data_IF_682282648284
#
_entry.id   IF_682282648284
#
_cell.length_a   1.000
_cell.length_b   1.000
_cell.length_c   1.000
_cell.angle_alpha   90.00
_cell.angle_beta   90.00
_cell.angle_gamma   90.00
#
_symmetry.space_group_name_H-M   'P 1'
#
loop_
_entity.id
_entity.type
_entity.pdbx_description
1 polymer ?
#
# COMPACT_ATOMS: atom_id res chain seq x y z
N UNK A 1 4.12 17.41 -75.62
CA UNK A 1 6.03 18.77 -74.80
C UNK A 1 5.26 19.87 -74.85
N UNK A 2 5.03 20.88 -73.71
CA UNK A 2 5.27 22.12 -73.58
C UNK A 2 4.96 22.75 -72.77
N UNK A 3 5.91 22.68 -71.74
CA UNK A 3 5.77 23.05 -70.13
C UNK A 3 5.23 25.05 -70.01
N UNK A 4 4.35 24.81 -69.15
CA UNK A 4 4.30 26.57 -68.68
C UNK A 4 3.67 26.37 -67.20
N UNK A 5 5.36 26.34 -66.20
CA UNK A 5 5.20 26.98 -64.89
C UNK A 5 5.24 28.32 -65.21
N UNK A 6 4.45 29.41 -63.99
CA UNK A 6 4.36 30.44 -63.89
C UNK A 6 4.03 30.78 -62.86
N UNK A 7 5.02 30.58 -61.84
CA UNK A 7 5.04 31.41 -60.00
C UNK A 7 4.16 32.84 -60.07
N UNK A 8 3.43 32.39 -58.32
CA UNK A 8 3.29 33.14 -58.18
C UNK A 8 3.62 33.34 -56.52
N UNK A 9 4.59 33.52 -55.66
CA UNK A 9 4.48 33.48 -54.21
C UNK A 9 3.73 34.90 -53.76
N UNK A 10 2.63 34.43 -52.61
CA UNK A 10 2.04 34.97 -51.51
C UNK A 10 2.15 34.97 -50.20
N UNK A 11 3.37 35.44 -49.63
CA UNK A 11 3.05 35.23 -48.33
C UNK A 11 2.10 36.04 -47.43
N UNK A 12 1.42 35.55 -46.81
CA UNK A 12 0.24 36.42 -45.96
C UNK A 12 0.16 35.68 -45.13
N UNK A 13 0.91 36.56 -43.73
CA UNK A 13 0.95 36.05 -42.25
C UNK A 13 -0.26 36.31 -41.64
N UNK A 14 -1.02 35.40 -41.68
CA UNK A 14 -2.49 35.41 -40.87
C UNK A 14 -2.44 34.35 -39.02
N UNK A 15 -1.82 34.17 -38.76
CA UNK A 15 -1.81 33.86 -37.47
C UNK A 15 -3.39 34.22 -36.53
N UNK A 16 -4.32 33.35 -37.13
CA UNK A 16 -5.24 33.01 -36.18
C UNK A 16 -5.51 31.92 -35.41
N UNK A 17 -4.61 32.37 -34.10
CA UNK A 17 -4.42 31.21 -32.75
C UNK A 17 -6.05 31.48 -32.90
N UNK A 18 -6.81 30.38 -33.30
CA UNK A 18 -8.08 30.03 -32.81
C UNK A 18 -7.56 28.85 -31.68
N UNK A 19 -7.74 29.42 -30.13
CA UNK A 19 -7.35 29.52 -28.68
C UNK A 19 -9.21 28.58 -29.19
N UNK A 20 -9.02 27.34 -29.12
CA UNK A 20 -10.53 26.35 -28.55
C UNK A 20 -10.52 26.33 -26.93
N UNK A 21 -11.21 27.53 -26.20
CA UNK A 21 -11.86 27.79 -25.47
C UNK A 21 -13.09 26.31 -25.47
N UNK A 22 -12.47 25.30 -25.25
CA UNK A 22 -13.17 24.31 -24.74
C UNK A 22 -13.79 24.17 -23.10
N UNK A 23 -14.51 24.94 -22.86
CA UNK A 23 -15.44 25.27 -21.76
C UNK A 23 -16.54 24.46 -22.13
N UNK A 24 -16.31 23.38 -22.22
CA UNK A 24 -17.32 22.38 -21.87
C UNK A 24 -18.19 22.91 -20.09
N UNK A 25 -19.31 22.58 -20.21
CA UNK A 25 -20.14 22.61 -19.03
C UNK A 25 -19.08 21.85 -18.15
N UNK A 26 -18.41 22.38 -17.17
CA UNK A 26 -17.64 21.48 -15.94
C UNK A 26 -18.85 21.31 -15.00
N UNK A 27 -19.48 20.57 -15.20
CA UNK A 27 -20.87 20.04 -14.46
C UNK A 27 -20.04 19.02 -12.93
N UNK A 28 -19.51 19.70 -11.68
CA UNK A 28 -18.96 18.84 -10.57
C UNK A 28 -18.47 20.29 -9.66
N UNK A 29 -18.59 19.59 -8.60
CA UNK A 29 -17.89 20.43 -7.86
C UNK A 29 -16.75 20.47 -8.25
N UNK A 30 -15.70 21.59 -9.05
CA UNK A 30 -14.40 21.43 -9.29
C UNK A 30 -13.10 21.92 -8.92
N UNK A 31 -12.85 21.45 -8.37
CA UNK A 31 -11.65 22.50 -7.24
C UNK A 31 -10.29 22.37 -8.27
N UNK A 32 -9.99 23.54 -8.32
CA UNK A 32 -8.35 24.28 -9.69
C UNK A 32 -7.73 24.39 -8.26
N UNK A 33 -6.19 23.49 -8.33
CA UNK A 33 -5.28 23.93 -7.85
C UNK A 33 -4.35 24.38 -8.09
N UNK A 34 -3.45 25.39 -7.47
CA UNK A 34 -2.35 26.18 -7.92
C UNK A 34 -0.83 25.73 -8.63
N UNK A 35 -1.18 24.56 -9.15
CA UNK A 35 -0.04 23.51 -9.80
C UNK A 35 -0.82 23.70 -11.04
N UNK A 36 -1.72 24.37 -11.29
CA UNK A 36 -2.92 23.90 -12.58
C UNK A 36 -3.81 23.06 -12.68
N UNK A 37 -3.24 21.74 -11.62
CA UNK A 37 -4.43 21.16 -11.84
C UNK A 37 -5.95 20.92 -11.28
N UNK A 38 -7.18 20.21 -11.55
CA UNK A 38 -8.00 20.22 -11.35
C UNK A 38 -8.53 18.95 -11.00
N UNK A 39 -9.41 18.68 -9.37
CA UNK A 39 -10.23 17.50 -9.03
C UNK A 39 -11.96 17.55 -9.10
N UNK A 40 -12.04 16.93 -9.27
CA UNK A 40 -14.17 16.79 -9.27
C UNK A 40 -14.15 15.69 -7.96
N UNK A 41 -15.00 17.10 -7.08
CA UNK A 41 -15.60 15.85 -6.42
C UNK A 41 -16.95 16.23 -5.59
N UNK A 42 -17.14 16.47 -4.53
CA UNK A 42 -18.46 16.93 -3.69
C UNK A 42 -18.02 17.75 -2.57
N UNK A 43 -17.53 19.28 -2.50
CA UNK A 43 -17.07 19.96 -1.15
C UNK A 43 -18.23 19.60 -0.26
N UNK A 44 -18.07 18.72 0.95
CA UNK A 44 -18.43 18.34 2.09
C UNK A 44 -17.96 19.45 3.38
N UNK A 45 -17.36 19.88 3.03
CA UNK A 45 -16.51 21.16 4.55
C UNK A 45 -15.58 22.15 3.54
N UNK A 46 -16.28 22.91 3.83
CA UNK A 46 -15.19 24.22 3.59
C UNK A 46 -14.51 25.18 4.70
N UNK A 47 -13.44 25.29 5.37
CA UNK A 47 -13.09 26.24 5.99
C UNK A 47 -12.11 26.91 5.77
N UNK A 48 -11.44 28.22 6.58
CA UNK A 48 -10.86 29.08 5.95
C UNK A 48 -9.29 28.56 5.76
N UNK A 49 -9.29 27.56 6.37
CA UNK A 49 -7.96 26.63 6.70
C UNK A 49 -7.73 25.26 5.27
N UNK A 50 -9.36 24.44 5.48
CA UNK A 50 -9.08 23.29 4.79
C UNK A 50 -10.56 23.26 4.24
N UNK A 51 -10.35 22.58 3.20
CA UNK A 51 -11.45 21.70 2.23
C UNK A 51 -11.34 20.43 1.90
N UNK A 52 -13.06 20.22 2.13
CA UNK A 52 -13.07 18.34 2.27
C UNK A 52 -13.95 17.98 1.35
N UNK A 53 -13.28 17.20 0.49
CA UNK A 53 -13.64 17.01 -1.01
C UNK A 53 -14.37 15.60 -1.15
N UNK A 54 -15.44 15.05 -1.27
CA UNK A 54 -15.46 13.51 -1.57
C UNK A 54 -15.51 13.21 -2.89
N UNK A 55 -14.92 12.61 -3.21
CA UNK A 55 -14.33 11.78 -4.23
C UNK A 55 -14.69 10.07 -4.71
N UNK A 56 -15.82 10.44 -5.94
CA UNK A 56 -16.40 8.91 -6.64
C UNK A 56 -15.19 8.58 -6.99
N UNK A 57 -15.27 6.73 -6.56
CA UNK A 57 -14.30 5.75 -6.92
C UNK A 57 -15.05 5.03 -7.52
N UNK A 58 -14.28 3.89 -8.69
CA UNK A 58 -15.22 2.63 -9.02
C UNK A 58 -15.68 1.42 -7.94
N UNK A 59 -14.71 1.78 -6.62
CA UNK A 59 -14.92 0.79 -5.65
C UNK A 59 -15.82 1.67 -4.33
N UNK A 60 -16.16 2.80 -4.52
CA UNK A 60 -16.69 4.01 -3.04
C UNK A 60 -16.88 5.47 -2.99
N UNK A 61 -16.39 5.75 -2.11
CA UNK A 61 -16.07 7.09 -2.42
C UNK A 61 -14.60 7.70 -1.33
N UNK A 62 -14.01 8.32 -1.34
CA UNK A 62 -12.90 9.15 -0.70
C UNK A 62 -12.64 9.95 -0.27
N UNK A 63 -12.75 10.45 1.31
CA UNK A 63 -12.47 12.29 1.74
C UNK A 63 -11.44 12.19 1.30
N UNK A 64 -11.04 13.34 0.46
CA UNK A 64 -9.66 13.81 0.06
C UNK A 64 -9.77 15.39 0.78
N UNK A 65 -8.74 15.47 1.73
CA UNK A 65 -8.19 16.67 2.81
C UNK A 65 -7.71 17.62 2.24
N UNK A 66 -7.69 18.99 1.55
CA UNK A 66 -6.85 19.67 0.39
C UNK A 66 -7.03 21.23 1.73
N UNK A 67 -5.44 21.53 2.39
CA UNK A 67 -4.94 22.90 2.14
C UNK A 67 -5.94 23.98 1.41
N UNK A 68 -6.95 25.01 1.82
CA UNK A 68 -7.15 25.85 1.53
C UNK A 68 -6.69 27.00 0.88
N UNK A 69 -5.31 27.01 0.79
CA UNK A 69 -4.61 27.67 0.25
C UNK A 69 -3.38 27.25 -0.95
N UNK A 70 -3.38 25.68 -1.35
CA UNK A 70 -3.77 25.45 -2.14
C UNK A 70 -4.85 25.52 -3.62
N UNK A 71 -5.89 25.53 -3.22
CA UNK A 71 -7.34 26.23 -4.14
C UNK A 71 -7.45 27.63 -4.28
N UNK A 72 -7.25 27.74 -5.52
CA UNK A 72 -7.45 28.52 -6.57
C UNK A 72 -9.02 28.80 -6.60
N UNK A 73 -9.91 28.42 -7.10
CA UNK A 73 -11.33 28.51 -7.73
C UNK A 73 -11.74 26.67 -7.08
N UNK A 74 -13.11 27.48 -6.90
CA UNK A 74 -14.17 25.94 -6.74
C UNK A 74 -15.12 26.39 -7.23
N UNK A 75 -15.52 26.24 -8.69
CA UNK A 75 -16.56 26.12 -9.18
C UNK A 75 -17.97 24.90 -9.17
N UNK A 76 -19.08 25.27 -8.03
CA UNK A 76 -19.71 24.37 -7.95
C UNK A 76 -20.91 24.15 -9.27
N UNK A 77 -21.26 22.59 -9.39
CA UNK A 77 -21.68 22.03 -9.82
C UNK A 77 -22.36 20.00 -9.52
N UNK A 78 -23.18 19.58 -10.32
CA UNK A 78 -23.49 18.48 -9.97
C UNK A 78 -21.91 17.32 -10.95
N UNK A 79 -21.77 16.51 -10.16
CA UNK A 79 -20.64 15.69 -9.88
C UNK A 79 -21.03 14.68 -11.14
N UNK A 80 -19.73 14.41 -12.17
CA UNK A 80 -20.03 13.58 -12.88
C UNK A 80 -20.67 11.87 -12.39
N UNK A 81 -20.20 11.92 -11.37
CA UNK A 81 -20.89 10.58 -10.52
C UNK A 81 -22.41 10.79 -9.70
N UNK A 82 -22.60 12.15 -9.68
CA UNK A 82 -23.86 12.47 -9.82
C UNK A 82 -25.03 12.40 -10.93
N UNK A 83 -24.71 12.96 -11.66
CA UNK A 83 -25.25 12.59 -13.21
C UNK A 83 -25.11 11.38 -13.84
N UNK A 84 -24.15 10.48 -13.54
CA UNK A 84 -24.04 9.08 -13.83
C UNK A 84 -25.52 8.38 -13.04
N UNK A 85 -25.34 8.58 -11.74
CA UNK A 85 -26.47 8.23 -11.16
C UNK A 85 -28.01 8.82 -11.03
N UNK A 86 -28.05 10.05 -11.68
CA UNK A 86 -29.52 10.52 -12.39
C UNK A 86 -29.42 9.32 -13.36
N UNK A 87 -28.99 9.15 -14.33
CA UNK A 87 -28.89 8.85 -15.87
C UNK A 87 -29.00 7.42 -15.34
N UNK A 88 -28.11 6.58 -14.52
CA UNK A 88 -28.87 4.97 -13.90
C UNK A 88 -30.48 5.31 -13.55
N UNK A 89 -30.51 5.81 -12.94
CA UNK A 89 -32.19 6.01 -12.28
C UNK A 89 -33.18 6.22 -13.25
N UNK A 90 -32.96 6.97 -13.81
CA UNK A 90 -34.01 7.35 -15.14
C UNK A 90 -33.98 5.95 -16.29
N UNK A 91 -33.12 5.31 -16.40
CA UNK A 91 -33.20 4.13 -17.11
C UNK A 91 -33.70 3.45 -16.43
N UNK A 92 -33.56 3.35 -14.69
CA UNK A 92 -34.25 2.18 -14.46
C UNK A 92 -35.77 2.03 -14.08
N UNK A 93 -36.20 3.64 -14.49
CA UNK A 93 -37.52 3.59 -13.97
C UNK A 93 -38.23 3.63 -15.99
N UNK A 94 -37.19 3.23 -16.81
CA UNK A 94 -38.34 3.10 -18.24
C UNK A 94 -38.40 1.95 -18.35
N UNK A 95 -37.56 1.06 -17.64
CA UNK A 95 -37.08 -0.84 -18.27
C UNK A 95 -37.92 -1.30 -17.63
N UNK A 96 -38.46 -2.14 -18.55
CA UNK A 96 -39.23 -3.44 -17.89
C UNK A 96 -38.65 -4.27 -16.91
N UNK A 97 -38.53 -4.10 -15.45
CA UNK A 97 -37.72 -4.80 -14.47
C UNK A 97 -37.79 -6.36 -14.40
N UNK A 98 -39.16 -7.02 -15.91
CA UNK A 98 -39.46 -8.31 -16.06
C UNK A 98 -38.52 -9.14 -17.21
N UNK A 99 -37.66 -7.98 -18.06
CA UNK A 99 -37.44 -8.65 -19.12
C UNK A 99 -36.12 -8.74 -18.39
N UNK A 100 -35.25 -9.79 -19.05
CA UNK A 100 -33.76 -9.80 -18.51
C UNK A 100 -32.98 -8.97 -19.87
N UNK A 101 -33.60 -9.04 -20.94
CA UNK A 101 -33.21 -8.22 -22.21
C UNK A 101 -32.83 -6.31 -21.78
N UNK A 102 -33.74 -6.14 -20.73
CA UNK A 102 -33.69 -4.71 -20.14
C UNK A 102 -32.77 -4.70 -19.63
N UNK A 103 -32.35 -5.67 -18.39
CA UNK A 103 -31.37 -5.58 -17.16
C UNK A 103 -29.90 -5.47 -18.38
N UNK A 104 -30.25 -6.36 -19.14
CA UNK A 104 -28.73 -6.54 -20.15
C UNK A 104 -27.97 -5.34 -20.81
N UNK A 105 -29.37 -4.55 -21.06
CA UNK A 105 -28.92 -3.81 -21.85
C UNK A 105 -28.49 -2.36 -20.73
N UNK A 106 -29.32 -2.17 -19.65
CA UNK A 106 -28.52 -1.47 -18.60
C UNK A 106 -27.73 -1.68 -17.95
N UNK A 107 -26.92 -3.23 -18.05
CA UNK A 107 -25.89 -3.66 -17.48
C UNK A 107 -24.71 -3.65 -18.54
N UNK A 108 -24.76 -3.37 -19.92
CA UNK A 108 -23.73 -3.07 -21.09
C UNK A 108 -23.42 -1.30 -21.02
N UNK A 109 -24.77 -0.68 -20.66
CA UNK A 109 -24.95 0.94 -20.85
C UNK A 109 -23.67 1.32 -19.51
N UNK A 110 -23.70 0.59 -18.52
CA UNK A 110 -23.17 0.90 -17.31
C UNK A 110 -21.58 0.22 -17.26
N UNK A 111 -21.30 -0.96 -17.81
CA UNK A 111 -20.26 -1.39 -18.46
C UNK A 111 -19.27 -0.14 -19.08
N UNK A 112 -20.06 1.01 -19.99
CA UNK A 112 -18.78 2.23 -20.40
C UNK A 112 -18.68 2.95 -19.20
N UNK A 113 -18.94 3.04 -17.95
CA UNK A 113 -18.17 3.58 -16.95
C UNK A 113 -17.67 2.89 -16.49
N UNK A 114 -16.80 3.64 -15.59
CA UNK A 114 -15.49 2.85 -14.34
C UNK A 114 -16.68 3.29 -13.41
N UNK A 115 -17.36 4.07 -12.53
CA UNK A 115 -18.18 4.35 -11.93
C UNK A 115 -19.09 3.58 -11.65
N UNK A 116 -19.63 3.02 -12.49
CA UNK A 116 -20.63 1.84 -12.66
C UNK A 116 -20.43 0.32 -12.60
N UNK A 117 -19.03 -0.13 -12.71
CA UNK A 117 -18.65 -1.66 -12.43
C UNK A 117 -19.41 -2.57 -11.88
N UNK A 118 -19.64 -2.21 -10.68
CA UNK A 118 -20.51 -2.68 -9.83
C UNK A 118 -22.11 -2.97 -9.76
N UNK A 119 -22.56 -2.12 -10.35
CA UNK A 119 -23.83 -1.69 -10.88
C UNK A 119 -24.17 -2.77 -11.91
N UNK A 120 -23.27 -2.63 -12.86
CA UNK A 120 -23.26 -3.27 -14.33
C UNK A 120 -23.21 -5.02 -13.69
N UNK A 121 -22.26 -5.46 -13.33
CA UNK A 121 -22.16 -6.57 -12.74
C UNK A 121 -23.91 -6.44 -12.06
N UNK A 122 -24.25 -5.87 -11.04
CA UNK A 122 -25.28 -6.49 -10.56
C UNK A 122 -26.17 -6.31 -11.20
N UNK A 123 -26.70 -5.98 -12.53
CA UNK A 123 -27.85 -5.64 -13.56
C UNK A 123 -27.59 -6.93 -14.60
N UNK A 124 -26.38 -7.38 -14.32
CA UNK A 124 -26.07 -8.89 -15.55
C UNK A 124 -26.38 -9.80 -14.48
N UNK A 125 -26.10 -10.04 -13.06
CA UNK A 125 -26.92 -10.70 -12.22
C UNK A 125 -28.21 -11.22 -12.47
N UNK A 126 -28.85 -10.14 -12.25
CA UNK A 126 -30.25 -9.74 -12.16
C UNK A 126 -30.82 -10.07 -13.59
N UNK A 127 -30.26 -9.92 -14.79
CA UNK A 127 -30.60 -10.72 -15.92
C UNK A 127 -30.73 -12.17 -16.06
N UNK A 128 -30.02 -12.71 -15.16
CA UNK A 128 -29.81 -14.75 -14.80
C UNK A 128 -30.39 -14.76 -14.28
N UNK A 129 -30.91 -14.06 -13.35
CA UNK A 129 -31.60 -14.21 -12.20
C UNK A 129 -33.18 -14.85 -12.32
N UNK A 130 -33.36 -13.92 -13.84
CA UNK A 130 -34.84 -13.58 -14.35
C UNK A 130 -34.70 -14.75 -15.20
N UNK A 131 -33.63 -15.25 -16.21
CA UNK A 131 -33.59 -16.08 -17.04
C UNK A 131 -32.39 -16.71 -16.81
N UNK A 132 -32.40 -17.79 -16.01
CA UNK A 132 -30.98 -18.64 -15.97
C UNK A 132 -30.28 -19.34 -17.22
N UNK A 133 -31.07 -19.10 -18.50
CA UNK A 133 -30.18 -19.31 -19.49
C UNK A 133 -30.11 -18.39 -20.38
N UNK A 134 -29.86 -16.93 -19.98
CA UNK A 134 -29.77 -16.14 -20.62
C UNK A 134 -28.38 -16.04 -21.02
N UNK A 135 -27.74 -16.32 -22.09
CA UNK A 135 -26.66 -16.35 -22.88
C UNK A 135 -26.01 -15.05 -22.35
N UNK A 136 -25.89 -13.88 -23.07
CA UNK A 136 -25.31 -12.63 -23.26
C UNK A 136 -25.07 -11.81 -22.03
N UNK A 137 -25.89 -12.27 -21.01
CA UNK A 137 -25.28 -11.83 -19.78
C UNK A 137 -24.54 -12.76 -18.76
N UNK A 138 -24.73 -13.93 -18.82
CA UNK A 138 -23.70 -15.18 -18.53
C UNK A 138 -22.30 -14.77 -19.01
N UNK A 139 -22.02 -14.59 -20.69
CA UNK A 139 -21.08 -14.25 -21.16
C UNK A 139 -19.89 -12.75 -20.01
N UNK A 140 -21.31 -11.85 -20.00
CA UNK A 140 -20.66 -10.60 -19.65
C UNK A 140 -20.10 -10.72 -18.05
N UNK A 141 -20.42 -12.10 -17.50
CA UNK A 141 -20.38 -12.53 -16.20
C UNK A 141 -18.65 -12.85 -16.01
N UNK A 142 -18.85 -13.62 -17.03
CA UNK A 142 -17.49 -14.40 -17.47
C UNK A 142 -17.85 -16.14 -17.14
N UNK A 143 -19.18 -16.28 -17.01
CA UNK A 143 -19.57 -17.51 -17.15
C UNK A 143 -19.56 -18.69 -18.25
N UNK A 144 -19.41 -19.93 -18.45
CA UNK A 144 -19.03 -20.81 -19.39
C UNK A 144 -20.47 -21.46 -19.14
N UNK A 145 -20.87 -22.43 -20.31
CA UNK A 145 -21.56 -22.93 -20.62
C UNK A 145 -20.91 -24.46 -20.35
N UNK A 146 -21.03 -25.45 -19.34
CA UNK A 146 -20.69 -26.62 -19.49
C UNK A 146 -21.77 -27.98 -18.99
N UNK A 147 -21.51 -28.19 -19.97
CA UNK A 147 -22.46 -30.13 -19.85
C UNK A 147 -23.99 -28.95 -19.34
N UNK A 148 -23.96 -28.13 -20.80
CA UNK A 148 -25.67 -27.53 -20.40
C UNK A 148 -25.83 -26.62 -19.28
N UNK A 149 -25.21 -26.60 -18.46
CA UNK A 149 -25.08 -25.68 -17.45
C UNK A 149 -24.21 -24.56 -16.97
N UNK A 150 -24.72 -23.45 -16.92
CA UNK A 150 -23.77 -21.91 -17.02
C UNK A 150 -23.26 -22.15 -15.53
N UNK A 151 -21.89 -21.73 -15.27
CA UNK A 151 -21.07 -22.15 -14.42
C UNK A 151 -19.87 -21.00 -14.38
N UNK A 152 -19.08 -20.38 -13.18
CA UNK A 152 -17.91 -19.82 -13.37
C UNK A 152 -16.33 -20.76 -14.23
N UNK A 153 -15.92 -20.34 -14.31
CA UNK A 153 -14.63 -20.64 -15.41
C UNK A 153 -13.99 -21.71 -14.17
N UNK A 154 -14.16 -20.94 -13.07
CA UNK A 154 -13.08 -22.00 -11.86
C UNK A 154 -14.42 -23.45 -11.54
N UNK A 155 -15.43 -23.37 -11.61
CA UNK A 155 -16.21 -24.06 -11.16
C UNK A 155 -16.34 -25.41 -12.17
N UNK A 156 -16.19 -25.09 -13.28
CA UNK A 156 -15.90 -25.41 -15.00
C UNK A 156 -14.83 -26.61 -14.63
N UNK A 157 -13.74 -25.92 -14.21
CA UNK A 157 -12.37 -26.60 -14.38
C UNK A 157 -12.54 -27.77 -12.63
N UNK A 158 -13.01 -27.33 -11.95
CA UNK A 158 -13.22 -28.28 -11.00
C UNK A 158 -14.00 -29.58 -11.34
N UNK A 159 -15.21 -29.29 -12.26
CA UNK A 159 -16.19 -30.19 -13.01
C UNK A 159 -15.10 -30.92 -13.61
N UNK A 160 -14.08 -30.31 -14.41
CA UNK A 160 -13.35 -31.52 -15.07
C UNK A 160 -12.48 -31.91 -14.65
N UNK A 161 -12.38 -32.10 -13.23
CA UNK A 161 -11.39 -32.72 -12.08
C UNK A 161 -10.01 -32.07 -11.79
N UNK A 162 -9.91 -30.86 -12.07
CA UNK A 162 -8.85 -29.96 -11.60
C UNK A 162 -8.85 -28.65 -10.63
N UNK A 163 -7.63 -28.90 -9.69
CA UNK A 163 -7.61 -28.11 -8.62
C UNK A 163 -6.54 -27.51 -8.88
N UNK A 164 -7.03 -26.13 -8.43
CA UNK A 164 -6.48 -24.49 -7.98
C UNK A 164 -5.22 -24.78 -7.07
N UNK A 165 -4.20 -25.02 -7.60
CA UNK A 165 -2.75 -25.12 -6.24
C UNK A 165 -1.76 -23.84 -6.54
N UNK A 166 -1.79 -23.17 -5.55
CA UNK A 166 -0.44 -22.05 -5.66
C UNK A 166 -1.03 -20.82 -6.72
N UNK A 167 -2.29 -20.76 -7.35
CA UNK A 167 -2.36 -20.40 -8.91
C UNK A 167 -2.62 -20.95 -10.07
N UNK A 168 -2.06 -22.16 -10.15
CA UNK A 168 -2.17 -23.11 -10.98
C UNK A 168 -3.34 -23.72 -11.44
N UNK A 169 -3.78 -24.53 -12.22
CA UNK A 169 -4.64 -25.47 -12.54
C UNK A 169 -4.03 -26.75 -12.69
N UNK A 170 -4.29 -27.86 -11.99
CA UNK A 170 -3.43 -28.90 -11.94
C UNK A 170 -4.74 -30.43 -11.65
N UNK A 171 -4.30 -30.93 -11.96
CA UNK A 171 -4.60 -33.12 -11.74
C UNK A 171 -4.63 -32.54 -10.13
N UNK A 172 -5.37 -33.60 -9.52
CA UNK A 172 -5.54 -34.06 -8.37
C UNK A 172 -4.62 -34.87 -7.93
N UNK A 173 -4.05 -35.64 -8.58
CA UNK A 173 -2.92 -36.57 -8.84
C UNK A 173 -1.10 -35.18 -8.50
N UNK A 174 -1.59 -34.24 -9.32
CA UNK A 174 -0.25 -33.44 -9.99
C UNK A 174 0.13 -32.51 -8.37
N UNK A 175 -1.44 -32.27 -7.97
CA UNK A 175 -1.47 -31.70 -6.87
C UNK A 175 -0.63 -32.68 -5.37
N UNK A 176 -1.44 -33.85 -5.34
CA UNK A 176 -0.44 -34.32 -4.45
C UNK A 176 0.95 -34.87 -4.78
N UNK A 177 1.37 -35.01 -5.73
CA UNK A 177 2.82 -35.13 -6.42
C UNK A 177 3.83 -33.92 -5.67
N UNK A 178 2.92 -32.77 -6.01
CA UNK A 178 3.62 -31.32 -5.79
C UNK A 178 4.18 -31.46 -4.24
N UNK A 179 2.53 -31.80 -3.57
CA UNK A 179 2.61 -31.57 -1.81
C UNK A 179 3.30 -32.73 -1.32
N UNK A 180 4.19 -33.89 -2.03
CA UNK A 180 5.04 -34.80 -1.41
C UNK A 180 6.18 -34.09 -1.72
N UNK A 181 6.33 -33.66 -2.68
CA UNK A 181 7.90 -33.02 -3.48
C UNK A 181 8.09 -32.26 -2.23
N UNK A 182 7.33 -31.46 -2.17
CA UNK A 182 7.42 -29.93 -0.98
C UNK A 182 7.93 -30.73 0.54
N UNK A 183 7.12 -31.32 0.67
CA UNK A 183 7.53 -32.20 2.75
C UNK A 183 8.68 -32.81 2.17
N UNK A 184 8.49 -33.80 0.81
CA UNK A 184 10.58 -34.36 1.03
C UNK A 184 11.59 -33.10 0.97
N UNK A 185 11.27 -32.14 0.52
CA UNK A 185 11.99 -30.98 0.27
C UNK A 185 12.40 -30.39 1.53
N UNK A 186 11.02 -30.03 2.25
CA UNK A 186 11.32 -29.62 3.63
C UNK A 186 12.22 -30.36 4.53
N UNK A 187 12.19 -31.91 4.53
CA UNK A 187 12.42 -32.84 5.28
C UNK A 187 13.81 -32.65 5.04
N UNK A 188 14.18 -32.54 3.60
CA UNK A 188 15.53 -32.47 3.75
C UNK A 188 16.37 -30.96 3.84
N UNK A 189 15.95 -30.21 3.69
CA UNK A 189 16.27 -28.56 4.22
C UNK A 189 16.42 -29.15 6.04
N UNK A 190 15.52 -29.90 6.74
CA UNK A 190 15.47 -29.84 8.03
C UNK A 190 16.65 -30.85 8.59
N UNK A 191 16.64 -31.87 7.77
CA UNK A 191 18.35 -32.92 7.96
C UNK A 191 19.28 -32.43 7.78
N UNK A 192 19.46 -31.24 6.46
CA UNK A 192 20.75 -30.58 6.39
C UNK A 192 20.78 -29.31 7.46
N UNK A 193 19.62 -28.77 7.86
CA UNK A 193 20.15 -27.68 9.24
C UNK A 193 20.64 -28.72 10.30
N UNK A 194 20.11 -29.85 10.57
CA UNK A 194 20.20 -30.31 11.97
C UNK A 194 21.38 -31.11 11.64
N UNK A 195 21.87 -31.11 10.62
CA UNK A 195 23.82 -32.01 10.51
C UNK A 195 24.78 -30.79 10.58
N UNK A 196 24.40 -29.59 9.79
CA UNK A 196 24.64 -28.11 10.23
C UNK A 196 25.04 -28.17 11.49
N UNK A 197 24.20 -27.71 12.17
CA UNK A 197 23.78 -27.28 13.58
C UNK A 197 24.79 -28.84 14.54
N UNK A 198 24.80 -29.70 14.59
CA UNK A 198 25.45 -30.69 14.90
C UNK A 198 26.68 -30.67 14.74
N UNK A 199 27.48 -30.18 13.36
CA UNK A 199 29.35 -29.80 13.18
C UNK A 199 29.42 -28.55 13.93
N UNK A 200 28.65 -27.57 13.88
CA UNK A 200 28.97 -26.11 14.72
C UNK A 200 29.10 -26.51 16.25
N UNK A 201 28.37 -27.39 16.70
CA UNK A 201 28.33 -27.77 18.27
C UNK A 201 29.59 -27.91 18.16
N UNK A 202 30.11 -29.74 17.35
CA UNK A 202 31.36 -30.53 17.53
C UNK A 202 32.51 -29.19 17.40
N UNK A 203 32.01 -28.42 16.82
CA UNK A 203 33.50 -27.23 16.17
C UNK A 203 33.39 -26.35 17.46
N UNK A 204 32.44 -25.64 17.84
CA UNK A 204 32.27 -24.42 19.37
C UNK A 204 33.38 -25.74 20.17
N UNK A 205 32.82 -27.12 20.76
CA UNK A 205 33.40 -28.36 21.77
C UNK A 205 35.01 -28.60 21.23
N UNK A 206 35.72 -28.36 19.84
CA UNK A 206 36.87 -28.56 19.58
C UNK A 206 37.82 -27.12 19.81
N UNK A 207 36.80 -25.91 19.78
CA UNK A 207 37.93 -24.32 19.76
C UNK A 207 37.51 -24.55 21.37
N UNK A 208 36.75 -24.47 22.18
CA UNK A 208 36.63 -24.59 23.64
C UNK A 208 37.85 -25.43 24.29
N UNK A 209 37.95 -26.65 23.80
CA UNK A 209 38.47 -27.65 24.23
C UNK A 209 40.58 -27.38 23.96
N UNK A 210 40.76 -26.84 22.76
CA UNK A 210 42.07 -26.03 22.35
C UNK A 210 42.47 -24.70 23.41
N UNK A 211 40.95 -23.69 23.67
CA UNK A 211 41.62 -22.90 24.22
C UNK A 211 41.67 -22.90 26.04
N UNK A 212 40.81 -24.70 26.28
CA UNK A 212 41.23 -24.65 27.59
C UNK A 212 42.96 -25.41 27.40
N UNK A 213 43.46 -26.06 26.42
CA UNK A 213 44.98 -25.95 26.35
C UNK A 213 45.76 -25.28 26.55
N UNK A 214 45.65 -24.01 25.70
CA UNK A 214 46.36 -22.84 25.51
C UNK A 214 46.92 -22.46 27.06
N UNK A 215 48.17 -22.60 26.92
CA UNK A 215 48.09 -21.58 28.56
C UNK A 215 47.32 -20.22 28.51
N UNK A 216 47.13 -19.21 29.65
CA UNK A 216 46.70 -18.54 30.11
C UNK A 216 47.49 -17.33 29.63
N UNK A 217 47.16 -16.57 28.69
CA UNK A 217 47.30 -15.53 27.87
C UNK A 217 47.62 -14.70 29.35
N UNK A 218 49.00 -14.54 29.24
CA UNK A 218 48.99 -13.11 30.70
C UNK A 218 48.60 -12.07 30.20
N UNK A 219 47.40 -11.49 31.19
CA UNK A 219 47.05 -10.47 30.36
C UNK A 219 47.47 -9.17 29.74
N UNK A 220 48.42 -9.15 28.61
CA UNK A 220 49.59 -8.05 28.00
C UNK A 220 49.03 -6.81 28.52
N UNK A 221 50.23 -6.68 29.23
CA UNK A 221 50.58 -5.51 30.12
C UNK A 221 51.13 -4.28 29.43
N UNK A 222 50.05 -4.42 28.01
CA UNK A 222 50.43 -2.78 27.40
C UNK A 222 49.12 -2.64 26.89
N UNK A 223 48.32 -2.70 27.10
CA UNK A 223 47.50 -1.31 26.70
C UNK A 223 47.18 -0.66 28.13
N UNK A 224 48.28 0.22 28.54
CA UNK A 224 48.07 1.56 29.01
C UNK A 224 47.17 2.37 28.89
N UNK A 225 46.20 2.50 29.58
CA UNK A 225 45.05 3.76 29.25
C UNK A 225 45.86 4.89 29.14
N UNK A 226 46.04 4.83 27.50
CA UNK A 226 46.10 5.86 27.22
C UNK A 226 44.63 6.59 26.94
N UNK A 227 44.02 8.03 27.42
CA UNK A 227 42.62 8.74 27.08
C UNK A 227 42.73 7.80 25.79
N UNK A 228 41.72 6.84 25.58
CA UNK A 228 41.25 6.65 24.24
C UNK A 228 39.87 7.99 24.34
N UNK A 229 40.46 9.05 23.35
CA UNK A 229 39.22 10.39 23.56
C UNK A 229 38.29 9.54 22.48
N UNK A 230 37.34 9.13 23.35
CA UNK A 230 35.67 8.16 22.75
C UNK A 230 35.16 9.86 21.92
N UNK A 231 36.09 10.11 20.56
CA UNK A 231 34.75 11.16 19.64
C UNK A 231 33.78 10.32 19.44
N UNK A 232 32.81 10.58 20.22
CA UNK A 232 31.28 10.20 20.38
C UNK A 232 30.75 11.16 19.34
N UNK A 233 31.36 10.75 17.77
CA UNK A 233 30.59 11.78 16.88
C UNK A 233 29.14 10.85 16.99
N UNK A 234 27.96 11.96 16.98
CA UNK A 234 26.60 11.43 17.21
C UNK A 234 26.12 11.70 15.73
N UNK A 235 25.93 9.86 15.41
CA UNK A 235 25.58 9.81 13.92
C UNK A 235 24.29 9.83 13.93
N UNK A 236 23.90 11.18 14.39
CA UNK A 236 22.37 11.14 14.04
C UNK A 236 21.72 10.54 12.76
N UNK A 237 21.12 9.32 13.24
CA UNK A 237 20.34 8.72 12.10
C UNK A 237 18.83 9.35 12.01
N UNK A 238 19.28 10.29 11.90
CA UNK A 238 17.90 10.96 11.43
C UNK A 238 17.18 10.32 10.20
N UNK A 239 16.33 10.11 9.73
CA UNK A 239 16.10 9.59 8.56
C UNK A 239 15.54 11.62 8.24
N UNK A 240 17.01 11.78 7.20
CA UNK A 240 16.07 13.24 6.38
C UNK A 240 17.67 14.36 6.63
N UNK A 241 18.79 14.31 5.68
CA UNK A 241 19.69 15.32 5.11
C UNK A 241 19.30 16.57 6.34
N UNK A 242 20.73 17.05 7.04
CA UNK A 242 20.98 18.47 6.59
C UNK A 242 22.50 18.41 7.22
N UNK A 243 23.29 19.37 6.80
CA UNK A 243 24.66 19.32 8.13
C UNK A 243 24.44 20.40 8.88
N UNK A 244 24.79 19.98 9.68
CA UNK A 244 25.82 21.06 10.87
C UNK A 244 26.33 20.80 11.85
N UNK A 245 27.51 21.42 11.77
CA UNK A 245 29.01 21.07 12.55
C UNK A 245 28.75 21.76 13.95
N UNK A 246 28.72 20.92 14.82
CA UNK A 246 28.49 21.66 16.49
C UNK A 246 29.92 21.59 17.11
N UNK A 247 30.93 22.14 17.02
CA UNK A 247 32.22 21.91 17.67
C UNK A 247 31.65 20.75 19.36
N UNK A 248 32.73 20.31 19.42
CA UNK A 248 32.63 18.81 20.23
C UNK A 248 32.74 19.67 21.74
N UNK A 249 32.21 19.30 22.38
CA UNK A 249 32.35 19.48 24.28
C UNK A 249 33.44 18.67 24.52
N UNK A 250 34.54 19.05 25.57
CA UNK A 250 35.31 18.24 26.18
C UNK A 250 34.99 18.69 27.51
N UNK A 251 34.81 17.48 27.90
CA UNK A 251 34.81 16.89 29.83
C UNK A 251 36.29 16.23 30.42
N UNK A 252 36.81 16.85 30.93
CA UNK A 252 37.48 16.53 31.69
C UNK A 252 37.70 16.09 32.95
N UNK A 253 36.86 15.41 33.96
CA UNK A 253 36.64 14.65 35.30
C UNK A 253 36.46 13.22 35.13
N UNK A 254 36.55 12.72 36.45
CA UNK A 254 35.75 11.24 36.91
C UNK A 254 34.48 11.51 37.65
N UNK A 255 33.64 11.42 37.04
CA UNK A 255 32.33 11.51 37.68
C UNK A 255 31.31 11.50 36.91
N UNK A 256 30.02 10.88 37.10
CA UNK A 256 29.05 9.88 36.44
C UNK A 256 28.19 11.14 35.39
N UNK A 257 27.92 11.07 34.18
CA UNK A 257 27.42 12.03 33.29
C UNK A 257 25.94 12.31 34.03
N UNK A 258 25.73 13.81 33.58
CA UNK A 258 24.37 14.13 34.07
C UNK A 258 23.00 13.65 33.66
N UNK A 259 22.01 12.89 33.70
CA UNK A 259 21.15 12.48 33.12
C UNK A 259 20.61 13.13 31.94
N UNK A 260 20.22 12.68 30.59
CA UNK A 260 19.98 13.05 29.49
C UNK A 260 18.11 12.82 29.47
N UNK A 261 17.57 14.07 29.17
CA UNK A 261 16.17 13.29 28.97
C UNK A 261 15.70 12.74 27.46
N UNK A 262 15.23 11.77 27.31
CA UNK A 262 14.44 11.04 26.07
C UNK A 262 13.61 11.54 25.92
N UNK A 263 12.69 12.57 24.83
CA UNK A 263 11.30 12.18 24.93
C UNK A 263 10.34 11.37 23.78
N UNK A 264 10.02 10.24 24.55
CA UNK A 264 9.49 9.31 23.19
C UNK A 264 7.94 9.88 23.57
N UNK A 265 7.49 10.25 21.77
CA UNK A 265 5.84 9.86 21.99
C UNK A 265 5.57 8.82 21.72
N UNK A 266 4.13 8.42 21.99
CA UNK A 266 3.33 7.19 22.04
C UNK A 266 4.18 5.76 22.29
N UNK A 267 3.37 4.74 22.79
CA UNK A 267 2.84 3.37 22.49
C UNK A 267 3.15 2.78 23.54
N UNK A 268 1.58 2.25 23.77
CA UNK A 268 0.49 1.79 24.54
C UNK A 268 0.78 0.40 25.36
N UNK A 269 0.93 0.12 26.33
CA UNK A 269 1.75 -1.05 27.12
C UNK A 269 0.98 -2.00 27.33
N UNK A 270 1.72 -3.37 27.76
CA UNK A 270 1.28 -4.72 27.58
C UNK A 270 1.49 -4.95 29.09
N UNK A 271 0.92 -5.72 29.87
CA UNK A 271 0.68 -5.81 31.18
C UNK A 271 0.98 -7.59 31.53
N UNK A 272 2.12 -7.67 32.23
CA UNK A 272 2.96 -9.26 32.45
C UNK A 272 3.90 -9.03 33.55
N UNK A 273 4.22 -9.93 34.59
CA UNK A 273 5.30 -9.67 35.24
C UNK A 273 6.31 -10.26 34.31
N UNK A 274 7.63 -9.68 34.02
CA UNK A 274 8.74 -10.52 33.48
C UNK A 274 10.12 -10.38 34.57
N UNK A 275 9.96 -11.14 35.78
CA UNK A 275 10.97 -11.30 36.62
C UNK A 275 12.40 -11.71 35.56
N UNK A 276 13.11 -10.77 35.25
CA UNK A 276 14.58 -11.04 35.26
C UNK A 276 15.27 -10.23 35.65
N UNK A 277 16.60 -11.69 36.75
CA UNK A 277 17.65 -10.76 37.43
C UNK A 277 18.36 -10.10 36.85
N UNK A 278 18.82 -8.59 37.07
CA UNK A 278 19.94 -7.44 36.88
C UNK A 278 19.28 -6.52 36.22
N UNK A 279 18.04 -6.04 36.15
CA UNK A 279 17.36 -5.29 36.05
C UNK A 279 16.30 -4.48 37.11
N UNK A 280 16.33 -3.38 37.69
CA UNK A 280 15.67 -2.47 38.33
C UNK A 280 15.37 -1.22 37.46
N UNK A 281 13.83 -1.17 37.89
CA UNK A 281 12.87 -0.10 37.32
C UNK A 281 12.03 0.37 38.24
N UNK A 282 12.34 1.38 38.30
CA UNK A 282 11.45 2.18 39.40
C UNK A 282 10.76 3.63 38.41
N UNK A 283 9.52 3.61 39.19
CA UNK A 283 8.84 4.72 37.94
C UNK A 283 8.52 5.74 39.10
N UNK A 284 8.74 7.05 38.88
CA UNK A 284 8.20 8.31 39.75
C UNK A 284 7.30 9.11 39.43
N UNK A 285 6.13 9.17 39.64
CA UNK A 285 4.87 9.99 38.94
C UNK A 285 4.77 11.52 39.99
N UNK A 286 4.83 12.90 39.08
CA UNK A 286 4.53 13.59 39.58
C UNK A 286 3.58 14.70 38.77
N UNK A 287 2.76 15.09 39.16
CA UNK A 287 1.58 16.18 38.40
C UNK A 287 1.94 16.61 37.09
N UNK A 288 2.90 16.95 36.97
CA UNK A 288 3.54 17.58 35.43
C UNK A 288 4.90 17.02 34.94
N UNK A 289 5.43 15.93 35.64
CA UNK A 289 6.62 15.26 34.62
C UNK A 289 6.69 13.76 35.42
N UNK A 290 6.76 12.82 34.34
CA UNK A 290 6.96 11.40 34.79
C UNK A 290 8.31 11.52 34.54
N UNK A 291 9.28 10.22 35.34
CA UNK A 291 10.47 9.66 34.42
C UNK A 291 10.60 8.27 34.97
N UNK A 292 11.50 7.56 34.50
CA UNK A 292 11.70 6.16 34.17
C UNK A 292 13.21 5.91 34.64
N UNK A 293 13.70 5.30 35.51
CA UNK A 293 15.03 5.07 36.32
C UNK A 293 15.43 3.87 35.76
N UNK A 294 16.28 3.48 35.00
CA UNK A 294 16.58 2.26 34.59
C UNK A 294 17.82 1.67 35.23
N UNK A 295 18.19 1.36 35.81
CA UNK A 295 19.72 0.84 36.63
C UNK A 295 20.04 -0.52 35.60
N UNK A 296 21.47 -0.49 35.50
CA UNK A 296 22.04 -1.71 35.55
C UNK A 296 23.56 -2.10 36.60
N UNK A 297 23.67 -3.11 36.94
CA UNK A 297 24.17 -3.49 38.22
C UNK A 297 24.81 -4.72 37.32
N UNK A 298 26.22 -4.34 37.13
CA UNK A 298 27.27 -5.39 36.61
C UNK A 298 27.91 -5.45 37.85
N UNK A 299 27.56 -6.86 38.15
CA UNK A 299 29.04 -7.58 39.59
C UNK A 299 29.72 -7.83 38.61
#
# INVERSE_FOLDING_TARGET
>A
MKVAVRSAAFVLVSALALVLAAGGPAAGDVVYYRDGGSQEGKVVRLTDTEVWLEVALATGKALVKIPRDNVVRIERGETTAEKLERWYRERLARMDASDPAAWYRLGEWCSRWPLLRKKAREAFERAVSLDPDYAPAHLKLGHVKYLGVWMTYDEMMRARGYVKYKGEWMTVEGRTALVLKEKELELLREKRRFEEAQARRLEAERALAEARKAPPSLPSAAASAAPSVVIVRERVLSPLWWDCLSPPVVIRGRGCPPPYYIRYPYRRWYRGPARCSGISVSYSRRTSHSSLRVGFFFR
#
